data_IF_406982842627
#
_entry.id   IF_406982842627
#
_cell.length_a   1.000
_cell.length_b   1.000
_cell.length_c   1.000
_cell.angle_alpha   90.00
_cell.angle_beta   90.00
_cell.angle_gamma   90.00
#
_symmetry.space_group_name_H-M   'P 1'
#
loop_
_entity.id
_entity.type
_entity.pdbx_description
1 polymer ?
#
# COMPACT_ATOMS: atom_id res chain seq x y z
N UNK A 1 -8.07 -8.48 -4.67
CA UNK A 1 -9.29 -9.03 -4.52
C UNK A 1 -9.16 -8.96 -3.22
N UNK A 2 -8.70 -9.78 -1.88
CA UNK A 2 -9.19 -9.35 -0.84
C UNK A 2 -8.50 -8.07 0.11
N UNK A 3 -7.21 -7.38 -0.47
CA UNK A 3 -7.44 -6.13 -0.01
C UNK A 3 -8.43 -4.77 -0.47
N UNK A 4 -8.71 -5.18 -1.46
CA UNK A 4 -9.82 -4.13 -1.99
C UNK A 4 -11.03 -4.73 -1.07
N UNK A 5 -11.78 -5.58 -1.12
CA UNK A 5 -12.56 -6.36 -0.62
C UNK A 5 -12.57 -5.56 0.96
N UNK A 6 -11.58 -5.77 1.99
CA UNK A 6 -11.08 -4.97 3.25
C UNK A 6 -11.56 -3.68 3.28
N UNK A 7 -10.38 -3.07 2.00
CA UNK A 7 -10.93 -1.78 2.26
C UNK A 7 -12.66 -1.20 1.41
N UNK A 8 -12.92 -1.40 0.77
CA UNK A 8 -14.21 -1.63 0.69
C UNK A 8 -15.38 -2.06 2.00
N UNK A 9 -15.16 -2.62 2.55
CA UNK A 9 -15.87 -3.20 3.64
C UNK A 9 -16.00 -1.98 4.87
N UNK A 10 -14.19 -1.64 4.94
CA UNK A 10 -13.89 -0.65 5.76
C UNK A 10 -14.69 1.17 5.57
N UNK A 11 -14.95 1.05 4.33
CA UNK A 11 -15.16 2.55 3.94
C UNK A 11 -16.58 2.60 3.97
N UNK A 12 -16.92 1.59 3.42
CA UNK A 12 -18.15 1.37 3.82
C UNK A 12 -19.08 1.44 5.38
N UNK A 13 -17.83 0.87 6.45
CA UNK A 13 -18.34 0.40 7.77
C UNK A 13 -18.10 2.00 9.08
N UNK A 14 -17.16 2.64 8.03
CA UNK A 14 -16.73 3.73 9.16
C UNK A 14 -17.05 5.37 8.40
N UNK A 15 -18.05 5.98 8.55
CA UNK A 15 -18.41 7.32 8.60
C UNK A 15 -17.58 8.32 9.13
N UNK A 16 -16.41 8.98 7.83
CA UNK A 16 -15.75 9.71 8.38
C UNK A 16 -16.19 11.10 7.19
N UNK A 17 -16.73 12.27 7.98
CA UNK A 17 -16.91 13.77 7.69
C UNK A 17 -16.17 14.23 7.22
N UNK A 18 -16.01 14.68 5.44
CA UNK A 18 -15.21 15.30 5.71
C UNK A 18 -15.15 16.89 5.09
N UNK A 19 -14.60 18.07 5.29
CA UNK A 19 -14.79 19.52 5.30
C UNK A 19 -14.88 19.72 3.68
N UNK A 20 -15.80 19.49 2.81
CA UNK A 20 -15.83 19.10 1.49
C UNK A 20 -15.32 20.32 0.55
N UNK A 21 -16.07 21.68 0.85
CA UNK A 21 -16.22 22.83 0.32
C UNK A 21 -14.56 22.94 0.88
N UNK A 22 -13.90 22.93 1.83
CA UNK A 22 -12.56 23.66 1.92
C UNK A 22 -11.61 22.61 1.05
N UNK A 23 -11.46 21.36 0.69
CA UNK A 23 -11.22 20.42 0.11
C UNK A 23 -10.84 21.01 -1.35
N UNK A 24 -12.49 21.43 -1.86
CA UNK A 24 -12.60 21.46 -3.10
C UNK A 24 -11.05 22.67 -3.56
N UNK A 25 -11.70 23.80 -2.43
CA UNK A 25 -10.80 24.98 -2.43
C UNK A 25 -9.49 24.91 -2.69
N UNK A 26 -8.82 24.23 -1.72
CA UNK A 26 -7.84 23.56 -1.25
C UNK A 26 -7.27 23.20 -2.53
N UNK A 27 -7.80 21.99 -3.03
CA UNK A 27 -7.42 21.77 -4.52
C UNK A 27 -7.15 22.61 -5.40
N UNK A 28 -8.39 23.28 -5.47
CA UNK A 28 -7.64 24.55 -6.77
C UNK A 28 -6.48 24.99 -6.56
N UNK A 29 -6.59 25.92 -5.15
CA UNK A 29 -4.96 26.72 -4.87
C UNK A 29 -3.67 26.17 -4.90
N UNK A 30 -3.97 24.68 -4.06
CA UNK A 30 -2.96 24.12 -4.14
C UNK A 30 -2.33 23.56 -5.08
N UNK A 31 -2.86 23.57 -6.48
CA UNK A 31 -2.57 23.49 -8.00
C UNK A 31 -2.21 24.55 -8.82
N UNK A 32 -2.47 25.68 -8.10
CA UNK A 32 -2.30 26.76 -9.09
C UNK A 32 -3.10 27.08 -10.26
N UNK A 33 -4.51 26.73 -10.20
CA UNK A 33 -5.54 26.72 -11.14
C UNK A 33 -4.81 25.93 -12.52
N UNK A 34 -3.85 24.95 -12.21
CA UNK A 34 -3.82 24.00 -13.18
C UNK A 34 -4.59 22.70 -13.04
N UNK A 35 -5.58 22.56 -12.51
CA UNK A 35 -6.79 21.73 -12.51
C UNK A 35 -7.48 22.49 -12.64
N UNK A 36 -8.82 22.66 -13.66
CA UNK A 36 -10.41 23.15 -13.51
C UNK A 36 -10.86 22.96 -12.43
N UNK A 37 -11.96 24.29 -11.91
CA UNK A 37 -12.63 23.66 -11.20
C UNK A 37 -13.95 22.44 -11.30
N UNK A 38 -14.33 22.13 -13.06
CA UNK A 38 -15.10 21.42 -12.99
C UNK A 38 -14.11 19.79 -13.37
N UNK A 39 -13.29 19.67 -13.38
CA UNK A 39 -12.30 18.79 -12.85
C UNK A 39 -12.05 18.53 -11.52
N UNK A 40 -11.97 19.39 -11.02
CA UNK A 40 -12.10 18.80 -9.23
C UNK A 40 -13.44 18.34 -9.32
N UNK A 41 -14.55 18.89 -9.69
CA UNK A 41 -16.02 18.16 -9.12
C UNK A 41 -15.89 16.78 -9.57
N UNK A 42 -15.75 16.91 -10.72
CA UNK A 42 -15.76 15.60 -11.38
C UNK A 42 -14.61 14.31 -10.45
N UNK A 43 -13.40 14.45 -10.42
CA UNK A 43 -12.37 13.86 -9.63
C UNK A 43 -12.91 13.77 -8.21
N UNK A 44 -13.91 14.83 -7.40
CA UNK A 44 -13.59 14.80 -5.89
C UNK A 44 -13.86 13.73 -5.34
N UNK A 45 -14.58 12.79 -5.38
CA UNK A 45 -15.78 11.88 -4.82
C UNK A 45 -14.53 10.86 -4.94
N UNK A 46 -13.70 10.63 -5.60
CA UNK A 46 -12.50 9.10 -5.81
C UNK A 46 -11.15 10.23 -4.62
N UNK A 47 -11.03 11.49 -5.13
CA UNK A 47 -10.04 12.08 -4.02
C UNK A 47 -10.70 11.85 -2.63
N UNK A 48 -12.04 12.21 -2.25
CA UNK A 48 -12.31 11.85 -0.69
C UNK A 48 -12.17 10.68 -0.08
N UNK A 49 -12.63 9.39 -0.88
CA UNK A 49 -13.07 7.85 -0.59
C UNK A 49 -11.05 7.98 -0.82
N UNK A 50 -9.91 7.87 -1.37
CA UNK A 50 -8.59 8.11 -1.21
C UNK A 50 -7.97 8.66 -0.09
N UNK A 51 -8.68 9.93 0.43
CA UNK A 51 -8.44 10.11 1.72
C UNK A 51 -9.10 9.93 3.01
N UNK A 52 -10.50 9.86 3.10
CA UNK A 52 -10.87 8.74 4.16
C UNK A 52 -9.88 7.39 3.73
N UNK A 53 -9.95 7.19 3.10
CA UNK A 53 -9.18 5.35 3.56
C UNK A 53 -7.68 5.44 3.86
N UNK A 54 -6.98 6.83 4.10
CA UNK A 54 -5.84 7.42 4.60
C UNK A 54 -5.84 7.25 5.49
N UNK A 55 -6.90 8.50 6.18
CA UNK A 55 -7.39 8.32 7.41
C UNK A 55 -7.31 6.84 8.23
N UNK A 56 -8.24 6.52 7.67
CA UNK A 56 -8.20 4.94 8.58
C UNK A 56 -6.88 4.20 8.20
N UNK A 57 -6.27 3.88 7.05
CA UNK A 57 -5.05 3.38 7.57
C UNK A 57 -3.71 4.11 8.48
N UNK A 58 -3.95 5.89 8.66
CA UNK A 58 -2.87 6.03 9.72
C UNK A 58 -3.67 6.23 11.24
N UNK A 59 -5.07 5.71 11.38
CA UNK A 59 -5.40 5.71 12.82
C UNK A 59 -5.18 4.24 13.23
N UNK A 60 -5.40 3.32 12.27
CA UNK A 60 -4.92 2.13 12.81
C UNK A 60 -3.40 1.78 12.74
N UNK A 61 -2.66 2.28 11.73
CA UNK A 61 -1.31 2.57 12.10
C UNK A 61 -0.55 2.73 13.78
N UNK A 62 -1.51 4.30 13.89
CA UNK A 62 -0.97 5.43 15.33
C UNK A 62 -1.50 4.06 16.68
N UNK A 63 -2.80 3.62 16.40
CA UNK A 63 -3.46 2.56 17.71
C UNK A 63 -2.54 1.31 17.75
N UNK A 64 -1.82 1.02 16.73
CA UNK A 64 -1.06 -0.49 17.00
C UNK A 64 0.17 -0.16 17.18
N UNK A 65 1.00 1.00 17.14
CA UNK A 65 1.86 1.02 17.42
C UNK A 65 3.08 1.01 16.08
N UNK A 66 2.40 0.97 14.81
CA UNK A 66 2.96 0.35 13.75
C UNK A 66 4.33 0.62 13.59
N UNK A 67 5.77 -0.04 13.74
CA UNK A 67 6.92 0.04 13.09
C UNK A 67 7.48 -0.81 12.61
N UNK A 68 8.79 -0.09 11.68
CA UNK A 68 9.33 -0.46 10.58
C UNK A 68 10.59 -0.87 10.88
N UNK A 69 11.19 -1.97 11.14
CA UNK A 69 12.65 -1.75 11.12
C UNK A 69 13.55 -2.31 10.31
N UNK A 70 14.67 -1.68 10.27
CA UNK A 70 15.48 -1.73 9.01
C UNK A 70 15.61 -3.59 8.24
N UNK A 71 16.06 -4.16 9.59
CA UNK A 71 15.81 -5.78 8.43
C UNK A 71 14.96 -6.02 7.52
N UNK A 72 13.16 -5.28 8.02
CA UNK A 72 12.21 -5.92 7.01
C UNK A 72 12.40 -5.14 5.52
N UNK A 73 13.11 -3.60 5.90
CA UNK A 73 13.14 -2.81 4.68
C UNK A 73 13.93 -3.53 4.05
N UNK A 74 15.71 -4.33 4.38
CA UNK A 74 16.21 -4.70 3.81
C UNK A 74 16.11 -6.15 3.18
N UNK A 75 14.64 -6.95 3.83
CA UNK A 75 14.86 -8.17 3.03
C UNK A 75 13.31 -7.79 2.35
N UNK A 76 13.04 -7.02 2.38
CA UNK A 76 11.98 -6.52 1.14
C UNK A 76 12.56 -6.02 -0.06
N UNK A 77 13.98 -5.56 0.21
CA UNK A 77 14.88 -4.61 -1.07
C UNK A 77 15.57 -6.58 -1.39
N UNK A 78 15.82 -7.02 -0.69
CA UNK A 78 16.44 -8.53 -0.94
C UNK A 78 15.05 -9.25 -1.99
N UNK A 79 13.89 -9.01 -1.74
CA UNK A 79 12.97 -9.75 -2.37
C UNK A 79 12.82 -8.97 -4.01
N UNK A 80 12.71 -7.51 -3.69
CA UNK A 80 13.15 -7.19 -4.95
C UNK A 80 14.08 -7.41 -5.88
N UNK A 81 15.33 -7.49 -5.02
CA UNK A 81 16.32 -8.00 -5.99
C UNK A 81 16.44 -9.75 -6.46
N UNK A 82 15.85 -10.23 -5.75
CA UNK A 82 15.86 -11.98 -6.08
C UNK A 82 14.95 -11.88 -7.31
N UNK A 83 13.56 -10.73 -7.39
CA UNK A 83 12.56 -11.17 -8.45
C UNK A 83 13.48 -10.38 -9.87
N UNK A 84 14.46 -9.62 -9.57
CA UNK A 84 14.96 -8.94 -11.08
C UNK A 84 16.00 -10.04 -11.31
N UNK A 85 16.84 -11.34 -10.43
CA UNK A 85 17.30 -12.21 -11.01
C UNK A 85 16.59 -13.63 -11.20
N UNK A 86 15.54 -13.53 -11.40
CA UNK A 86 14.50 -14.42 -11.34
C UNK A 86 14.73 -15.71 -10.33
N UNK A 87 14.47 -15.26 -9.10
CA UNK A 87 14.79 -16.11 -8.10
C UNK A 87 13.49 -15.78 -6.90
N UNK A 88 12.42 -14.90 -7.82
CA UNK A 88 10.82 -14.59 -7.33
C UNK A 88 10.47 -15.66 -6.25
N UNK A 89 10.27 -15.18 -4.99
CA UNK A 89 9.66 -16.43 -4.49
C UNK A 89 10.26 -17.97 -3.37
N UNK A 90 11.75 -17.89 -4.12
CA UNK A 90 12.89 -18.81 -3.35
C UNK A 90 14.36 -17.83 -3.32
N UNK A 91 14.47 -18.61 -1.48
CA UNK A 91 16.30 -17.78 -0.84
C UNK A 91 17.33 -17.51 -1.91
N UNK A 92 17.29 -17.34 -3.54
CA UNK A 92 18.09 -16.58 -4.29
C UNK A 92 19.23 -17.82 -4.39
N UNK A 93 18.94 -18.94 -4.92
CA UNK A 93 20.04 -19.99 -5.26
C UNK A 93 21.18 -20.42 -4.27
N UNK A 94 22.73 -20.40 -4.47
CA UNK A 94 23.41 -20.27 -3.90
C UNK A 94 23.91 -19.77 -2.89
N UNK A 95 25.23 -20.50 -1.61
CA UNK A 95 25.52 -18.63 -0.95
C UNK A 95 26.20 -17.90 -1.68
N UNK A 96 26.78 -17.94 -3.10
CA UNK A 96 27.31 -17.09 -3.73
C UNK A 96 26.25 -16.11 -3.95
N UNK A 97 25.13 -17.00 -4.66
CA UNK A 97 24.22 -15.81 -4.98
C UNK A 97 23.40 -14.85 -3.78
N UNK A 98 23.13 -16.01 -2.85
CA UNK A 98 22.79 -14.78 -1.31
C UNK A 98 23.52 -13.74 -1.34
N UNK A 99 24.78 -13.74 -1.63
CA UNK A 99 25.88 -13.11 -0.94
C UNK A 99 25.74 -11.81 -2.27
N UNK A 100 25.39 -12.09 -3.50
CA UNK A 100 25.15 -10.72 -4.37
C UNK A 100 23.87 -10.14 -4.47
N UNK A 101 23.20 -10.99 -3.77
CA UNK A 101 21.65 -10.66 -4.00
C UNK A 101 21.46 -9.25 -2.48
N UNK A 102 22.35 -10.02 -1.25
CA UNK A 102 22.33 -8.87 0.21
C UNK A 102 23.27 -7.56 -0.15
N UNK A 103 24.61 -7.49 -1.37
CA UNK A 103 25.00 -6.37 -1.33
C UNK A 103 24.62 -5.59 -2.44
N UNK A 104 23.82 -5.90 -3.54
CA UNK A 104 23.22 -5.18 -4.26
C UNK A 104 21.96 -4.29 -3.17
N UNK A 105 21.20 -5.72 -2.43
CA UNK A 105 19.84 -4.47 -1.81
C UNK A 105 20.64 -3.89 -0.61
N UNK A 106 21.65 -3.77 -0.26
CA UNK A 106 22.08 -2.84 1.22
C UNK A 106 22.95 -1.82 -0.47
N UNK A 107 23.29 -1.98 -1.66
CA UNK A 107 23.90 -0.75 -1.79
C UNK A 107 22.67 -0.18 -2.88
N UNK A 108 21.46 -0.38 -2.77
CA UNK A 108 20.58 -0.18 -3.46
C UNK A 108 20.07 1.19 -2.50
N UNK A 109 19.91 0.34 -1.68
CA UNK A 109 18.74 1.37 -0.14
C UNK A 109 20.31 2.38 0.52
N UNK A 110 21.80 2.10 0.47
CA UNK A 110 22.53 3.38 0.46
C UNK A 110 22.64 3.95 -0.36
N UNK A 111 22.42 4.13 -1.48
CA UNK A 111 22.89 5.19 -2.62
C UNK A 111 22.28 6.36 -2.60
N UNK A 112 23.24 7.30 -2.05
CA UNK A 112 22.94 8.71 -1.78
C UNK A 112 22.68 9.42 -3.06
N UNK A 113 22.60 8.65 -4.18
CA UNK A 113 22.42 9.50 -5.53
C UNK A 113 20.76 9.59 -5.53
N UNK A 114 20.34 8.23 -4.87
CA UNK A 114 18.75 8.10 -5.18
C UNK A 114 18.55 7.55 -3.48
N UNK A 115 18.45 8.43 -2.64
CA UNK A 115 17.94 8.70 -1.16
C UNK A 115 16.55 8.12 -1.22
N UNK A 116 15.88 8.47 -2.34
CA UNK A 116 14.32 8.12 -2.28
C UNK A 116 14.36 6.37 -2.43
N UNK A 117 15.30 5.45 -2.67
CA UNK A 117 15.12 3.83 -2.61
C UNK A 117 14.66 3.66 -1.14
N UNK A 118 15.42 3.79 -0.13
CA UNK A 118 15.32 3.70 1.17
C UNK A 118 13.72 4.24 1.88
N UNK A 119 13.22 5.72 1.46
CA UNK A 119 12.07 5.92 1.67
C UNK A 119 10.66 5.00 0.83
N UNK A 120 11.17 4.44 -0.53
CA UNK A 120 9.99 3.96 -0.95
C UNK A 120 10.18 2.55 -0.90
N UNK A 121 11.12 1.96 0.01
CA UNK A 121 10.71 0.49 0.59
C UNK A 121 10.30 0.55 1.77
N UNK A 122 10.87 1.38 3.11
CA UNK A 122 10.33 1.66 3.89
C UNK A 122 8.57 1.65 4.10
N UNK A 123 8.11 2.80 3.05
CA UNK A 123 6.59 3.34 2.62
C UNK A 123 6.26 1.96 2.62
N UNK A 124 6.98 1.16 1.64
CA UNK A 124 6.14 -0.08 1.22
C UNK A 124 5.85 -0.95 2.31
N UNK A 125 7.23 -1.44 3.07
CA UNK A 125 6.94 -2.30 4.53
C UNK A 125 5.71 -1.76 5.40
N UNK A 126 5.90 -0.34 5.44
CA UNK A 126 5.04 0.22 6.50
C UNK A 126 3.49 -0.11 6.21
N UNK A 127 3.21 0.24 4.87
CA UNK A 127 1.65 0.11 4.19
C UNK A 127 1.44 -1.43 4.32
N UNK A 128 2.54 -2.65 4.39
CA UNK A 128 1.83 -3.97 4.41
C UNK A 128 1.83 -4.07 5.98
N UNK A 129 2.65 -3.80 6.58
CA UNK A 129 2.46 -4.24 8.02
C UNK A 129 0.89 -3.36 8.59
N UNK A 130 0.51 -2.40 7.86
CA UNK A 130 -0.74 -1.87 8.28
C UNK A 130 -1.28 -2.60 7.84
N UNK A 131 -2.08 -3.29 6.45
CA UNK A 131 -2.55 -3.81 5.88
C UNK A 131 -2.80 -5.19 6.83
N UNK A 132 -1.65 -5.58 7.61
CA UNK A 132 -2.06 -7.02 7.84
C UNK A 132 -2.40 -6.60 9.43
N UNK A 133 -1.98 -5.49 9.84
CA UNK A 133 -2.81 -5.11 11.57
C UNK A 133 -4.48 -4.85 10.92
N UNK A 134 -4.74 -4.39 10.13
CA UNK A 134 -5.97 -3.99 9.24
C UNK A 134 -7.12 -5.49 9.18
N UNK A 135 -6.04 -6.69 8.69
CA UNK A 135 -6.44 -8.07 8.41
C UNK A 135 -6.55 -8.87 9.91
N UNK A 136 -5.69 -8.83 10.86
CA UNK A 136 -5.46 -9.56 11.85
C UNK A 136 -6.83 -8.75 12.76
N UNK A 137 -7.37 -7.71 13.09
CA UNK A 137 -8.36 -7.15 13.78
C UNK A 137 -9.73 -7.13 12.87
N UNK A 138 -9.98 -7.10 11.33
CA UNK A 138 -10.91 -7.53 10.66
C UNK A 138 -11.84 -9.05 11.19
N UNK A 139 -12.83 -8.49 11.49
CA UNK A 139 -13.83 -9.59 11.74
C UNK A 139 -13.56 -10.69 10.56
N UNK A 140 -13.37 -11.65 10.43
CA UNK A 140 -13.43 -13.13 9.70
C UNK A 140 -14.92 -13.74 8.89
N UNK A 141 -15.31 -12.49 8.25
CA UNK A 141 -17.16 -13.20 7.38
C UNK A 141 -16.53 -14.29 6.73
N UNK A 142 -16.66 -15.52 6.96
CA UNK A 142 -16.41 -16.14 6.38
C UNK A 142 -17.65 -16.56 5.30
N UNK A 143 -17.46 -16.42 3.85
CA UNK A 143 -18.48 -16.75 3.29
C UNK A 143 -18.57 -17.86 2.27
N UNK A 144 -19.54 -19.60 2.70
CA UNK A 144 -18.97 -20.64 1.69
C UNK A 144 -19.74 -19.59 0.24
N UNK A 145 -18.43 -19.56 -0.86
CA UNK A 145 -19.13 -19.69 -1.80
C UNK A 145 -18.54 -21.06 -2.73
N UNK A 146 -19.58 -21.27 -3.52
CA UNK A 146 -19.30 -22.23 -4.32
C UNK A 146 -18.40 -22.23 -5.83
N UNK A 147 -17.91 -23.45 -6.18
CA UNK A 147 -16.56 -23.29 -7.33
C UNK A 147 -17.51 -22.36 -8.38
N UNK A 148 -18.49 -22.59 -8.51
CA UNK A 148 -19.20 -21.47 -9.87
C UNK A 148 -18.95 -20.33 -9.34
N UNK A 149 -19.39 -20.20 -8.33
CA UNK A 149 -19.07 -17.86 -7.87
C UNK A 149 -17.41 -17.62 -7.61
N UNK A 150 -16.51 -19.01 -7.44
CA UNK A 150 -15.33 -18.45 -7.23
C UNK A 150 -14.87 -18.53 -8.89
N UNK A 151 -14.84 -18.93 -9.42
CA UNK A 151 -14.81 -18.92 -11.17
C UNK A 151 -15.31 -17.58 -11.77
N UNK A 152 -16.50 -16.93 -11.50
CA UNK A 152 -17.07 -15.93 -12.01
C UNK A 152 -15.77 -14.84 -11.61
N UNK A 153 -15.75 -14.66 -10.40
CA UNK A 153 -14.40 -13.88 -9.87
C UNK A 153 -13.10 -14.26 -10.07
N UNK A 154 -12.91 -15.24 -10.36
CA UNK A 154 -11.31 -15.33 -11.20
C UNK A 154 -10.96 -14.69 -12.74
N UNK A 155 -12.38 -14.58 -13.19
CA UNK A 155 -12.28 -14.53 -14.80
C UNK A 155 -12.56 -12.77 -15.16
N UNK A 156 -12.60 -11.87 -14.06
CA UNK A 156 -12.97 -10.23 -14.06
C UNK A 156 -11.77 -9.64 -13.59
N UNK A 157 -10.44 -10.28 -13.45
CA UNK A 157 -9.13 -9.77 -13.14
C UNK A 157 -8.37 -9.64 -14.31
#
# INVERSE_FOLDING_TARGET
>A
MLRDDLRRALLDSIQIELPNEFLKTWLLDSNEGKISQEEIEQDYDKFAEDLRWTLIRNRVAEDADVKVEYAEVLERTRDMVRGQFGFAGNEGGDDSMKDVIDRVAVGYLNDKTKPENFTNQFNRVYTDNVMDVIREKAPVVTQAIDAESFKAKAEQG
#
